data_IF_162918417887
#
_entry.id   IF_162918417887
#
_cell.length_a   1.000
_cell.length_b   1.000
_cell.length_c   1.000
_cell.angle_alpha   90.00
_cell.angle_beta   90.00
_cell.angle_gamma   90.00
#
_symmetry.space_group_name_H-M   'P 1'
#
loop_
_entity.id
_entity.type
_entity.pdbx_description
1 polymer ?
#
# COMPACT_ATOMS: atom_id res chain seq x y z
N UNK A 1 -10.17 -5.83 -19.98
CA UNK A 1 -9.18 -6.47 -19.35
C UNK A 1 -8.54 -5.71 -18.57
N UNK A 2 -7.41 -5.26 -18.64
CA UNK A 2 -6.46 -4.41 -18.07
C UNK A 2 -6.68 -3.56 -17.63
N UNK A 3 -7.83 -2.34 -17.88
CA UNK A 3 -8.74 -1.44 -17.14
C UNK A 3 -9.61 -1.59 -16.50
N UNK A 4 -9.91 -3.11 -15.67
CA UNK A 4 -11.28 -3.29 -15.40
C UNK A 4 -10.43 -2.75 -13.28
N UNK A 5 -11.25 -2.12 -12.94
CA UNK A 5 -11.18 -1.65 -11.50
C UNK A 5 -10.73 -3.04 -10.32
N UNK A 6 -11.70 -4.08 -10.75
CA UNK A 6 -11.68 -5.04 -9.62
C UNK A 6 -10.50 -6.04 -10.22
N UNK A 7 -10.03 -6.39 -11.80
CA UNK A 7 -8.81 -7.17 -12.02
C UNK A 7 -7.50 -6.18 -11.27
N UNK A 8 -7.86 -5.19 -11.43
CA UNK A 8 -6.41 -4.01 -10.68
C UNK A 8 -6.25 -4.44 -9.22
N UNK A 9 -7.36 -4.52 -8.86
CA UNK A 9 -7.26 -4.65 -7.36
C UNK A 9 -6.59 -6.11 -7.10
N UNK A 10 -6.86 -6.91 -7.84
CA UNK A 10 -6.40 -8.39 -7.66
C UNK A 10 -5.06 -8.49 -7.74
N UNK A 11 -4.28 -7.90 -8.81
CA UNK A 11 -3.05 -7.22 -9.00
C UNK A 11 -2.33 -6.87 -7.71
N UNK A 12 -3.05 -5.85 -7.61
CA UNK A 12 -2.77 -5.30 -6.10
C UNK A 12 -2.46 -6.35 -4.68
N UNK A 13 -3.31 -7.07 -4.68
CA UNK A 13 -3.53 -7.29 -3.70
C UNK A 13 -2.85 -8.77 -3.99
N UNK A 14 -1.96 -9.40 -4.81
CA UNK A 14 -1.31 -10.45 -5.33
C UNK A 14 0.12 -9.83 -4.93
N UNK A 15 0.26 -8.21 -5.59
CA UNK A 15 1.74 -7.47 -5.41
C UNK A 15 2.69 -7.23 -3.60
N UNK A 16 0.99 -6.83 -2.96
CA UNK A 16 1.51 -6.25 -1.71
C UNK A 16 0.96 -7.25 -0.71
N UNK A 17 0.45 -8.19 -0.94
CA UNK A 17 0.44 -9.30 -0.06
C UNK A 17 1.36 -10.46 -0.34
N UNK A 18 1.90 -10.66 -1.65
CA UNK A 18 3.06 -11.35 -1.46
C UNK A 18 4.51 -10.73 -1.47
N UNK A 19 5.00 -9.70 -1.36
CA UNK A 19 6.13 -9.56 -1.43
C UNK A 19 6.43 -8.99 -0.14
N UNK A 20 6.05 -9.17 1.42
CA UNK A 20 6.37 -9.48 2.89
C UNK A 20 6.75 -10.57 2.67
N UNK A 21 6.31 -11.92 1.98
CA UNK A 21 6.41 -13.22 2.40
C UNK A 21 7.76 -12.91 1.43
N UNK A 22 8.40 -12.74 0.53
CA UNK A 22 9.42 -12.78 0.36
C UNK A 22 10.81 -12.09 1.11
N UNK A 23 10.19 -10.90 1.08
CA UNK A 23 10.87 -10.38 2.09
C UNK A 23 11.68 -10.82 3.37
N UNK A 24 10.18 -11.53 4.32
CA UNK A 24 10.63 -12.23 5.61
C UNK A 24 11.98 -13.62 5.19
N UNK A 25 11.41 -14.20 3.94
CA UNK A 25 12.22 -15.37 3.63
C UNK A 25 13.49 -15.17 3.32
N UNK A 26 13.76 -14.30 2.24
CA UNK A 26 15.01 -13.83 2.36
C UNK A 26 15.82 -13.28 3.48
N UNK A 27 15.15 -12.87 4.56
CA UNK A 27 15.77 -12.61 6.05
C UNK A 27 16.08 -10.93 5.84
N UNK A 28 15.60 -10.05 5.69
CA UNK A 28 16.03 -8.99 4.81
C UNK A 28 15.85 -7.96 6.35
N UNK A 29 17.09 -6.99 6.66
CA UNK A 29 16.63 -6.47 7.79
C UNK A 29 15.60 -4.99 7.38
N UNK A 30 14.98 -4.39 8.48
CA UNK A 30 14.37 -3.47 7.80
C UNK A 30 14.73 -1.95 7.06
N UNK A 31 15.76 -1.99 7.05
CA UNK A 31 16.39 -1.20 6.58
C UNK A 31 16.60 -1.85 5.28
N UNK A 32 16.85 -3.29 4.93
CA UNK A 32 17.36 -3.70 3.88
C UNK A 32 16.00 -3.88 3.21
N UNK A 33 14.89 -4.07 3.93
CA UNK A 33 13.99 -4.26 2.77
C UNK A 33 13.26 -3.06 2.44
N UNK A 34 13.42 -2.07 2.99
CA UNK A 34 12.89 -0.52 2.52
C UNK A 34 13.83 0.08 1.69
N UNK A 35 15.00 -0.28 0.99
CA UNK A 35 15.62 0.02 0.20
C UNK A 35 15.93 -0.66 -0.93
N UNK A 36 16.25 -2.05 -0.54
CA UNK A 36 16.11 -3.02 -2.26
C UNK A 36 14.74 -2.99 -2.55
N UNK A 37 13.42 -3.00 -1.94
CA UNK A 37 12.42 -2.88 -3.04
C UNK A 37 12.00 -1.51 -3.37
N UNK A 38 12.50 -0.36 -2.32
CA UNK A 38 12.64 0.61 -3.14
C UNK A 38 13.29 0.88 -4.75
N UNK A 39 14.70 0.27 -4.78
CA UNK A 39 15.29 0.22 -6.38
C UNK A 39 14.28 -0.80 -7.09
N UNK A 40 14.12 -2.10 -6.66
CA UNK A 40 13.25 -2.90 -7.83
C UNK A 40 11.91 -1.97 -7.86
N UNK A 41 11.39 -1.42 -7.08
CA UNK A 41 10.56 -0.74 -7.46
C UNK A 41 10.06 0.48 -8.54
N UNK A 42 11.14 1.07 -8.39
CA UNK A 42 12.31 2.42 -9.35
C UNK A 42 12.38 1.49 -10.61
N UNK A 43 13.06 0.22 -10.71
CA UNK A 43 13.13 -0.18 -12.01
C UNK A 43 12.09 -0.60 -12.19
N UNK A 44 11.29 -1.53 -12.11
CA UNK A 44 9.97 -1.71 -12.29
C UNK A 44 8.87 -0.88 -12.92
N UNK A 45 8.97 0.53 -12.21
CA UNK A 45 8.19 1.70 -12.56
C UNK A 45 8.73 2.50 -13.95
N UNK A 46 9.79 2.53 -13.78
CA UNK A 46 10.78 3.34 -15.14
C UNK A 46 10.59 2.09 -16.04
N UNK A 47 11.10 0.82 -16.26
CA UNK A 47 10.15 0.17 -17.39
C UNK A 47 9.61 0.47 -18.33
N UNK A 48 8.13 0.84 -17.88
CA UNK A 48 6.89 0.79 -18.07
C UNK A 48 6.51 2.50 -18.03
N UNK A 49 7.29 2.94 -17.24
CA UNK A 49 6.72 4.66 -17.36
C UNK A 49 6.97 5.28 -18.45
N UNK A 50 7.83 5.36 -19.74
CA UNK A 50 8.02 5.93 -20.67
C UNK A 50 6.13 5.94 -21.61
N UNK A 51 5.32 4.77 -21.21
CA UNK A 51 4.31 4.44 -22.19
C UNK A 51 3.34 4.78 -20.51
N UNK A 52 3.18 5.45 -19.83
CA UNK A 52 2.08 5.62 -19.10
C UNK A 52 2.33 7.28 -18.44
N UNK A 53 3.38 7.94 -18.56
CA UNK A 53 3.96 9.26 -18.55
C UNK A 53 4.08 10.40 -19.43
N UNK A 54 3.31 11.56 -19.30
CA UNK A 54 4.30 12.43 -19.72
C UNK A 54 4.50 13.64 -19.07
N UNK A 55 5.38 14.60 -19.79
CA UNK A 55 5.52 15.58 -18.72
C UNK A 55 5.12 16.72 -18.64
N UNK A 56 3.73 16.79 -19.71
CA UNK A 56 3.03 18.09 -20.04
C UNK A 56 2.32 18.13 -18.61
N UNK A 57 1.65 17.14 -18.12
CA UNK A 57 0.98 17.09 -16.63
C UNK A 57 1.65 18.06 -15.01
N UNK A 58 3.17 17.76 -15.77
CA UNK A 58 4.08 17.99 -14.48
C UNK A 58 4.09 19.82 -14.15
N UNK A 59 3.18 19.82 -12.93
CA UNK A 59 3.14 20.79 -12.54
C UNK A 59 4.18 21.10 -10.94
N UNK A 60 4.70 22.70 -10.27
CA UNK A 60 5.14 22.01 -9.24
C UNK A 60 4.58 21.81 -8.24
N UNK A 61 3.01 22.29 -8.01
CA UNK A 61 2.07 21.61 -7.07
C UNK A 61 2.43 19.73 -7.64
N UNK A 62 2.07 19.27 -8.32
CA UNK A 62 2.31 17.35 -8.96
C UNK A 62 3.15 17.44 -7.74
N UNK A 63 4.33 17.52 -7.97
CA UNK A 63 5.89 17.36 -8.05
C UNK A 63 5.75 17.34 -5.93
N UNK A 64 5.54 18.58 -5.61
CA UNK A 64 5.41 19.10 -4.02
C UNK A 64 4.81 17.89 -3.36
N UNK A 65 3.18 17.87 -4.30
CA UNK A 65 2.41 16.88 -3.58
C UNK A 65 3.27 15.43 -3.37
N UNK A 66 3.63 15.19 -4.03
CA UNK A 66 3.95 13.91 -4.86
C UNK A 66 5.52 13.51 -3.84
N UNK A 67 6.61 14.34 -3.46
CA UNK A 67 7.03 14.19 -2.46
C UNK A 67 6.56 14.11 -1.39
N UNK A 68 5.57 15.17 -0.74
CA UNK A 68 5.32 14.75 0.73
C UNK A 68 4.24 13.51 0.54
N UNK A 69 3.72 13.27 -0.39
CA UNK A 69 3.40 11.58 -0.29
C UNK A 69 4.06 10.42 -0.22
N UNK A 70 5.03 10.40 -0.81
CA UNK A 70 6.76 9.98 -0.82
C UNK A 70 7.20 9.38 0.35
N UNK A 71 7.32 10.96 1.19
CA UNK A 71 7.46 11.52 2.55
C UNK A 71 6.78 10.43 3.55
N UNK A 72 5.09 10.12 3.57
CA UNK A 72 4.39 9.78 4.30
C UNK A 72 4.78 8.30 4.22
N UNK A 73 4.34 7.62 2.72
CA UNK A 73 4.53 6.12 2.21
C UNK A 73 5.90 6.07 2.84
N UNK A 74 7.05 6.48 2.82
CA UNK A 74 8.56 6.22 3.40
C UNK A 74 8.40 6.17 4.91
N UNK A 75 7.61 6.74 5.83
CA UNK A 75 7.79 6.47 6.67
C UNK A 75 6.54 5.47 7.17
N UNK A 76 5.43 5.36 6.91
CA UNK A 76 4.82 4.19 6.76
C UNK A 76 5.48 2.51 6.53
N UNK A 77 6.21 2.97 5.60
CA UNK A 77 6.95 1.77 5.22
C UNK A 77 7.96 1.04 5.63
N UNK A 78 8.76 2.00 6.57
CA UNK A 78 9.86 1.66 7.96
C UNK A 78 9.38 1.06 8.90
N UNK A 79 7.85 1.43 9.10
CA UNK A 79 6.92 0.79 9.98
C UNK A 79 6.83 -0.46 9.68
N UNK A 80 6.61 -0.66 8.90
CA UNK A 80 5.86 -1.90 8.07
C UNK A 80 7.19 -2.57 7.61
N UNK A 81 7.93 -2.43 6.99
CA UNK A 81 9.27 -2.98 7.25
C UNK A 81 9.72 -3.71 8.47
N UNK A 82 9.36 -3.35 9.52
CA UNK A 82 9.54 -3.63 11.17
C UNK A 82 8.50 -4.56 11.64
N UNK A 83 7.48 -5.04 11.12
CA UNK A 83 6.25 -5.71 10.95
C UNK A 83 6.80 -7.10 10.11
N UNK A 84 7.08 -6.71 9.24
CA UNK A 84 8.12 -7.32 7.81
C UNK A 84 8.88 -8.46 8.64
N UNK A 85 9.90 -7.28 9.18
CA UNK A 85 11.12 -8.71 9.15
C UNK A 85 11.11 -9.17 10.79
N UNK A 86 10.42 -8.72 11.18
CA UNK A 86 10.75 -9.25 13.04
C UNK A 86 10.15 -10.78 12.68
N UNK A 87 11.35 -11.93 13.66
CA UNK A 87 11.19 -13.38 13.44
C UNK A 87 10.50 -13.83 14.41
N UNK A 88 9.95 -12.75 15.56
CA UNK A 88 9.11 -13.09 16.89
C UNK A 88 7.86 -12.68 16.64
N UNK A 89 7.41 -12.43 15.25
CA UNK A 89 5.82 -11.85 15.42
C UNK A 89 5.19 -12.71 13.74
N UNK A 90 4.09 -13.23 14.13
CA UNK A 90 3.32 -13.60 13.30
C UNK A 90 3.34 -13.03 12.03
N UNK A 91 3.91 -13.39 10.61
CA UNK A 91 3.44 -13.10 9.57
C UNK A 91 1.77 -12.72 9.31
N UNK A 92 1.66 -14.00 9.59
CA UNK A 92 0.06 -14.46 8.99
C UNK A 92 -0.70 -13.07 9.79
N UNK A 93 -0.95 -12.18 11.21
CA UNK A 93 -1.22 -11.64 12.19
C UNK A 93 -1.19 -10.20 11.92
N UNK A 94 0.09 -9.64 11.85
CA UNK A 94 0.56 -8.54 12.06
C UNK A 94 0.61 -8.13 10.74
N UNK A 95 0.73 -8.68 9.33
CA UNK A 95 0.89 -7.87 7.87
C UNK A 95 -0.83 -7.54 7.52
N UNK A 96 -1.29 -8.97 7.60
CA UNK A 96 -2.98 -8.58 6.96
C UNK A 96 -3.66 -7.91 8.14
N UNK A 97 -3.31 -7.04 9.61
CA UNK A 97 -3.48 -6.57 10.53
C UNK A 97 -3.50 -5.17 9.72
N UNK A 98 -2.33 -4.61 9.30
CA UNK A 98 -1.72 -3.05 8.90
C UNK A 98 -2.68 -3.03 7.61
N UNK A 99 -2.60 -4.31 6.70
CA UNK A 99 -3.08 -3.84 5.40
C UNK A 99 -4.22 -3.23 5.35
N UNK A 100 -5.09 -4.70 6.15
CA UNK A 100 -6.84 -4.37 6.69
C UNK A 100 -7.26 -2.80 7.39
N UNK A 101 -5.97 -2.40 8.21
CA UNK A 101 -5.98 -1.13 8.95
C UNK A 101 -6.06 0.05 8.26
N UNK A 102 -5.31 0.07 6.81
CA UNK A 102 -4.70 0.68 5.73
C UNK A 102 -6.30 1.21 4.70
N UNK A 103 -6.80 -0.05 4.75
CA UNK A 103 -7.98 0.23 3.78
C UNK A 103 -9.22 1.39 4.56
N UNK A 104 -8.97 1.30 5.53
CA UNK A 104 -10.10 2.59 5.93
C UNK A 104 -10.15 4.20 6.07
N UNK A 105 -8.53 4.12 6.04
CA UNK A 105 -8.04 5.58 5.64
C UNK A 105 -8.48 6.03 4.02
N UNK A 106 -8.55 5.07 3.12
CA UNK A 106 -9.28 5.64 2.11
C UNK A 106 -10.73 5.85 1.97
N UNK A 107 -11.59 5.03 2.50
CA UNK A 107 -12.83 4.89 2.86
C UNK A 107 -13.72 6.08 3.21
N UNK A 108 -12.42 6.80 4.45
CA UNK A 108 -12.77 8.09 5.27
C UNK A 108 -12.33 9.53 4.29
N UNK A 109 -11.18 9.10 3.53
CA UNK A 109 -10.02 10.26 2.67
C UNK A 109 -11.09 10.54 1.75
N UNK A 110 -11.27 9.44 0.61
CA UNK A 110 -11.93 9.69 -0.65
C UNK A 110 -13.42 10.82 -0.04
N UNK A 111 -14.28 10.72 0.76
CA UNK A 111 -15.71 11.88 1.03
C UNK A 111 -14.68 12.65 1.75
N UNK A 112 -14.17 13.02 2.47
CA UNK A 112 -12.94 14.12 2.93
C UNK A 112 -12.49 15.37 1.80
N UNK A 113 -11.72 14.36 0.89
CA UNK A 113 -10.79 15.10 0.27
C UNK A 113 -11.32 15.13 -1.32
N UNK A 114 -12.14 14.40 -1.43
CA UNK A 114 -12.78 14.21 -3.06
C UNK A 114 -14.22 14.35 -2.98
N UNK A 115 -15.21 14.10 -2.30
CA UNK A 115 -16.22 14.65 -2.00
C UNK A 115 -17.17 13.42 -2.62
N UNK A 116 -16.57 12.66 -2.51
CA UNK A 116 -17.26 11.06 -2.62
C UNK A 116 -18.46 10.81 -1.79
N UNK A 117 -19.23 10.11 -1.71
CA UNK A 117 -20.26 10.11 -0.96
C UNK A 117 -19.85 8.21 -0.02
N UNK A 118 -20.15 8.99 1.00
CA UNK A 118 -20.07 7.85 2.12
C UNK A 118 -21.23 7.05 2.05
N UNK A 119 -21.10 5.77 1.66
CA UNK A 119 -22.43 4.75 1.30
C UNK A 119 -22.60 3.72 2.81
N UNK A 120 -24.00 3.80 3.10
CA UNK A 120 -23.82 3.17 3.94
C UNK A 120 -23.13 1.41 3.83
N UNK A 121 -22.89 1.03 2.64
CA UNK A 121 -22.25 -0.10 2.14
C UNK A 121 -20.69 0.20 2.14
N UNK A 122 -20.14 1.29 2.11
CA UNK A 122 -18.74 2.19 2.80
C UNK A 122 -18.51 1.82 4.22
N UNK A 123 -19.21 2.12 5.20
CA UNK A 123 -19.48 1.97 6.16
C UNK A 123 -19.99 0.46 6.71
N UNK A 124 -20.58 -0.41 6.54
CA UNK A 124 -20.69 -2.02 6.59
C UNK A 124 -19.36 -2.38 6.22
N UNK A 125 -18.46 -1.90 5.14
CA UNK A 125 -17.61 -2.33 4.89
C UNK A 125 -16.44 -2.30 5.80
N UNK A 126 -16.17 -0.96 6.47
CA UNK A 126 -15.34 -0.40 7.87
C UNK A 126 -15.14 -1.46 8.61
N UNK A 127 -17.27 -1.73 9.15
CA UNK A 127 -17.50 -2.49 10.35
C UNK A 127 -16.89 -3.97 10.31
N UNK A 128 -16.63 -4.43 8.83
CA UNK A 128 -16.31 -5.85 8.40
C UNK A 128 -14.60 -5.80 8.61
N UNK A 129 -14.49 -5.12 8.13
CA UNK A 129 -12.67 -4.77 8.65
C UNK A 129 -12.19 -5.02 9.93
N UNK A 130 -13.19 -4.01 10.77
CA UNK A 130 -12.54 -4.24 12.16
C UNK A 130 -12.84 -5.58 12.93
N UNK A 131 -14.25 -6.04 12.83
CA UNK A 131 -14.18 -7.07 12.83
C UNK A 131 -13.17 -8.91 12.50
N UNK A 132 -12.63 -8.32 11.06
CA UNK A 132 -11.85 -9.20 10.67
C UNK A 132 -10.53 -9.19 11.35
N UNK A 133 -10.11 -8.13 11.68
CA UNK A 133 -8.98 -7.50 12.15
C UNK A 133 -9.05 -8.09 13.51
N UNK A 134 -10.03 -7.99 14.79
CA UNK A 134 -10.37 -8.68 15.86
C UNK A 134 -10.15 -10.27 15.83
N UNK A 135 -10.48 -11.18 14.91
CA UNK A 135 -10.51 -12.52 14.75
C UNK A 135 -9.23 -12.70 14.29
N UNK A 136 -8.35 -11.86 13.71
CA UNK A 136 -6.75 -12.45 12.87
C UNK A 136 -6.08 -12.07 14.21
N UNK A 137 -6.35 -11.20 15.18
CA UNK A 137 -4.82 -11.00 16.37
C UNK A 137 -5.19 -11.62 17.14
#
# INVERSE_FOLDING_TARGET
>A
MLQNPIFLSLIVAFGFGGWPLIARAAGLPPFGIAVILSIGTVAAVTAVGPIMFTWDAVTKKVVYLGLLAGVINGVSFLAYSKLVSNPAWDISTYVPLAIALMLIVPVIGGPLFFGECLTGNKILGVAAILIGVYFIR
#
